data_IF_720009848885
#
_entry.id   IF_720009848885
#
_cell.length_a   1.000
_cell.length_b   1.000
_cell.length_c   1.000
_cell.angle_alpha   90.00
_cell.angle_beta   90.00
_cell.angle_gamma   90.00
#
_symmetry.space_group_name_H-M   'P 1'
#
loop_
_entity.id
_entity.type
_entity.pdbx_description
1 polymer ?
#
# COMPACT_ATOMS: atom_id res chain seq x y z
N UNK A 1 -36.60 -24.46 22.62
CA UNK A 1 -36.36 -23.61 22.21
C UNK A 1 -35.79 -21.96 22.66
N UNK A 2 -35.07 -22.27 23.50
CA UNK A 2 -33.81 -20.18 24.07
C UNK A 2 -32.67 -20.49 23.38
N UNK A 3 -32.01 -21.43 22.51
CA UNK A 3 -30.91 -21.91 21.77
C UNK A 3 -30.73 -20.85 20.62
N UNK A 4 -31.62 -20.97 20.43
CA UNK A 4 -30.98 -20.25 18.68
C UNK A 4 -31.87 -18.83 18.52
N UNK A 5 -32.54 -17.93 19.77
CA UNK A 5 -32.63 -16.70 19.65
C UNK A 5 -30.82 -16.20 20.26
N UNK A 6 -29.93 -17.02 20.76
CA UNK A 6 -29.17 -15.88 21.41
C UNK A 6 -28.01 -15.97 19.97
N UNK A 7 -27.90 -16.77 19.30
CA UNK A 7 -27.28 -16.81 17.73
C UNK A 7 -27.48 -15.72 17.31
N UNK A 8 -29.14 -15.10 16.71
CA UNK A 8 -29.41 -14.22 15.87
C UNK A 8 -29.07 -13.04 16.86
N UNK A 9 -29.44 -12.93 17.96
CA UNK A 9 -28.90 -11.32 18.91
C UNK A 9 -27.19 -11.12 18.48
N UNK A 10 -26.24 -12.29 18.95
CA UNK A 10 -24.80 -11.97 18.88
C UNK A 10 -24.73 -11.71 17.67
N UNK A 11 -25.46 -12.32 16.20
CA UNK A 11 -25.04 -12.20 15.24
C UNK A 11 -25.54 -10.49 14.65
N UNK A 12 -26.33 -10.11 15.10
CA UNK A 12 -26.82 -8.52 14.86
C UNK A 12 -26.18 -7.65 15.30
N UNK A 13 -25.33 -8.05 16.69
CA UNK A 13 -24.55 -7.17 17.31
C UNK A 13 -23.13 -7.05 16.82
N UNK A 14 -22.36 -8.25 16.23
CA UNK A 14 -21.65 -8.11 15.19
C UNK A 14 -21.47 -7.35 14.16
N UNK A 15 -22.94 -7.82 13.53
CA UNK A 15 -23.12 -7.04 11.87
C UNK A 15 -23.10 -5.34 12.89
N UNK A 16 -23.70 -4.91 13.65
CA UNK A 16 -23.69 -3.36 13.58
C UNK A 16 -22.32 -2.94 14.36
N UNK A 17 -21.64 -3.54 15.30
CA UNK A 17 -20.44 -3.15 15.42
C UNK A 17 -19.27 -3.34 14.40
N UNK A 18 -19.40 -4.30 13.43
CA UNK A 18 -18.62 -3.89 12.03
C UNK A 18 -18.83 -2.97 10.63
N UNK A 19 -20.17 -2.63 11.13
CA UNK A 19 -20.70 -1.67 10.12
C UNK A 19 -20.54 -0.02 11.11
N UNK A 20 -20.75 0.02 12.30
CA UNK A 20 -19.99 1.08 12.62
C UNK A 20 -18.14 1.62 12.37
N UNK A 21 -17.51 0.04 12.09
CA UNK A 21 -16.62 0.90 12.09
C UNK A 21 -16.15 0.72 10.81
N UNK A 22 -17.12 0.49 9.89
CA UNK A 22 -17.18 0.67 8.15
C UNK A 22 -16.90 2.36 7.96
N UNK A 23 -18.57 3.24 8.85
CA UNK A 23 -18.72 4.42 8.42
C UNK A 23 -17.51 5.20 9.25
N UNK A 24 -16.89 4.81 10.45
CA UNK A 24 -15.62 5.43 10.64
C UNK A 24 -14.55 5.59 9.53
N UNK A 25 -14.22 4.52 8.83
CA UNK A 25 -13.32 4.48 8.39
C UNK A 25 -13.74 5.00 6.43
N UNK A 26 -15.12 5.02 6.35
CA UNK A 26 -15.69 6.29 5.13
C UNK A 26 -15.35 7.62 5.35
N UNK A 27 -15.64 7.97 6.52
CA UNK A 27 -15.54 9.51 6.94
C UNK A 27 -14.18 9.78 6.92
N UNK A 28 -13.14 8.94 7.37
CA UNK A 28 -11.41 9.25 7.71
C UNK A 28 -10.84 8.88 5.89
N UNK A 29 -11.47 8.62 5.06
CA UNK A 29 -11.61 8.14 3.85
C UNK A 29 -12.16 9.61 3.27
N UNK A 30 -12.93 10.25 3.94
CA UNK A 30 -13.37 11.42 2.92
C UNK A 30 -12.50 13.01 3.32
N UNK A 31 -11.62 12.76 4.67
CA UNK A 31 -11.18 13.97 5.47
C UNK A 31 -9.71 13.90 4.38
N UNK A 32 -9.15 12.74 5.13
CA UNK A 32 -7.72 12.16 4.26
C UNK A 32 -7.79 12.20 3.03
N UNK A 33 -9.13 12.65 1.52
CA UNK A 33 -9.32 12.59 0.52
C UNK A 33 -8.42 14.18 0.11
N UNK A 34 -9.57 14.89 1.06
CA UNK A 34 -10.15 16.86 0.77
C UNK A 34 -8.29 17.01 1.39
N UNK A 35 -7.28 16.46 1.97
CA UNK A 35 -6.36 17.12 2.45
C UNK A 35 -5.20 16.23 1.16
N UNK A 36 -5.02 15.12 0.71
CA UNK A 36 -4.43 14.63 -0.18
C UNK A 36 -4.65 15.25 -1.56
N UNK A 37 -5.81 15.46 -2.14
CA UNK A 37 -6.04 16.60 -2.97
C UNK A 37 -5.19 18.03 -2.95
N UNK A 38 -4.88 18.03 -2.01
CA UNK A 38 -3.96 19.86 -1.49
C UNK A 38 -2.64 19.33 -1.55
N UNK A 39 -2.40 18.39 -1.90
CA UNK A 39 -0.64 17.84 -1.62
C UNK A 39 -0.27 17.31 -0.19
N UNK A 40 -1.26 17.17 0.71
CA UNK A 40 -0.51 17.13 2.05
C UNK A 40 -0.02 15.60 1.74
N UNK A 41 1.34 15.08 2.03
CA UNK A 41 1.97 13.72 1.64
C UNK A 41 1.26 12.72 2.71
N UNK A 42 1.04 13.24 4.27
CA UNK A 42 0.79 12.08 4.74
C UNK A 42 -0.51 11.87 4.63
N UNK A 43 -1.46 12.67 4.21
CA UNK A 43 -3.00 12.79 3.66
C UNK A 43 -2.97 11.24 2.73
N UNK A 44 -2.20 11.89 1.65
CA UNK A 44 -1.83 11.39 0.38
C UNK A 44 -1.36 9.63 0.52
N UNK A 45 -0.79 9.13 1.37
CA UNK A 45 -0.40 8.06 2.19
C UNK A 45 -1.16 7.14 2.77
N UNK A 46 -2.09 7.92 3.59
CA UNK A 46 -3.44 7.41 4.33
C UNK A 46 -4.58 6.96 3.09
N UNK A 47 -4.91 7.81 1.83
CA UNK A 47 -6.02 7.53 0.68
C UNK A 47 -5.15 6.75 -0.23
N UNK A 48 -4.22 6.24 -0.20
CA UNK A 48 -3.45 5.26 -0.84
C UNK A 48 -3.46 3.95 0.01
N UNK A 49 -2.90 3.96 1.20
CA UNK A 49 -3.39 2.97 2.08
C UNK A 49 -4.76 2.15 2.69
N UNK A 50 -5.47 2.65 2.67
CA UNK A 50 -7.14 2.72 2.31
C UNK A 50 -7.83 1.97 1.31
N UNK A 51 -7.23 2.67 0.07
CA UNK A 51 -7.23 1.68 -1.04
C UNK A 51 -6.68 0.41 -1.56
N UNK A 52 -5.67 0.72 -1.04
CA UNK A 52 -4.49 -0.73 -0.74
C UNK A 52 -5.33 -1.85 0.29
N UNK A 53 -6.23 -1.81 1.33
CA UNK A 53 -6.42 -3.09 1.91
C UNK A 53 -7.94 -2.95 1.91
N UNK A 54 -8.38 -1.99 1.32
CA UNK A 54 -10.44 -1.83 1.64
C UNK A 54 -10.72 -1.22 2.67
N UNK A 55 -10.52 -0.79 2.95
CA UNK A 55 -10.81 -0.01 4.42
C UNK A 55 -11.64 1.13 4.22
N UNK A 56 -13.03 1.38 4.72
CA UNK A 56 -13.79 2.83 4.28
C UNK A 56 -13.89 2.99 2.96
N UNK A 57 -13.25 2.24 1.61
CA UNK A 57 -13.68 2.39 0.25
C UNK A 57 -13.34 0.86 0.11
N UNK A 58 -13.59 0.68 -1.63
CA UNK A 58 -13.53 -0.58 -2.22
C UNK A 58 -11.88 -0.42 -1.95
N UNK A 59 -11.13 -1.87 -2.23
CA UNK A 59 -9.84 -1.85 -2.52
C UNK A 59 -9.93 -1.64 -4.16
N UNK A 60 -8.71 -0.78 -4.29
CA UNK A 60 -8.29 -0.72 -5.81
C UNK A 60 -6.66 -0.58 -5.95
N UNK A 61 -5.87 -0.99 -6.36
CA UNK A 61 -4.59 -1.18 -6.15
C UNK A 61 -4.08 -0.21 -7.38
N UNK A 62 -4.55 0.18 -8.54
CA UNK A 62 -4.01 1.45 -9.46
C UNK A 62 -4.21 2.71 -8.79
N UNK A 63 -5.25 2.98 -8.23
CA UNK A 63 -5.52 4.14 -7.17
C UNK A 63 -4.54 3.89 -5.79
N UNK A 64 -4.50 2.91 -5.10
CA UNK A 64 -3.53 2.94 -4.03
C UNK A 64 -2.10 3.27 -4.52
N UNK A 65 -1.71 2.37 -5.26
CA UNK A 65 -0.07 3.12 -5.90
C UNK A 65 -0.07 4.10 -6.49
N UNK A 66 -0.54 4.98 -6.75
CA UNK A 66 -0.74 6.34 -7.55
C UNK A 66 -0.78 7.42 -6.02
N UNK A 67 -2.04 6.89 -5.20
CA UNK A 67 -1.76 8.05 -4.14
C UNK A 67 -0.06 7.59 -3.12
N UNK A 68 0.43 6.43 -3.20
CA UNK A 68 1.41 5.98 -2.20
C UNK A 68 2.69 6.66 -3.04
N UNK A 69 2.56 6.81 -4.37
CA UNK A 69 3.80 6.88 -5.07
C UNK A 69 3.74 8.61 -5.05
N UNK A 70 2.92 9.61 -4.93
CA UNK A 70 2.97 11.07 -4.74
C UNK A 70 3.38 11.17 -3.17
N UNK A 71 2.88 10.13 -2.47
CA UNK A 71 3.37 10.44 -1.03
C UNK A 71 4.53 10.04 -0.75
N UNK A 72 5.28 9.05 -1.43
CA UNK A 72 6.83 8.42 -2.12
C UNK A 72 7.42 9.83 -2.47
N UNK A 73 6.97 10.45 -3.55
CA UNK A 73 7.30 11.64 -4.27
C UNK A 73 8.09 12.67 -3.11
N UNK A 74 7.30 12.88 -1.96
CA UNK A 74 7.39 13.70 -0.89
C UNK A 74 7.91 13.39 0.16
N UNK A 75 8.87 12.07 0.24
CA UNK A 75 9.80 11.58 1.15
C UNK A 75 9.57 10.75 2.61
N UNK A 76 7.88 10.55 2.46
CA UNK A 76 7.43 9.63 3.15
C UNK A 76 7.85 8.23 2.86
N UNK A 77 8.69 7.88 3.68
CA UNK A 77 9.48 7.03 3.67
C UNK A 77 8.38 5.70 3.81
N UNK A 78 7.31 5.58 4.75
CA UNK A 78 6.15 4.80 4.66
C UNK A 78 5.17 4.04 3.32
N UNK A 79 5.61 5.49 2.63
CA UNK A 79 4.76 4.70 1.41
C UNK A 79 5.29 3.95 0.37
N UNK A 80 7.01 3.92 0.37
CA UNK A 80 8.11 3.01 -0.63
C UNK A 80 7.77 1.92 0.28
N UNK A 81 7.65 1.59 1.78
CA UNK A 81 7.79 0.48 1.85
C UNK A 81 6.14 -0.07 1.70
N UNK A 82 4.94 0.87 1.72
CA UNK A 82 3.78 0.13 1.65
C UNK A 82 3.44 -0.13 0.36
N UNK A 83 4.06 0.37 -0.94
CA UNK A 83 4.13 0.24 -2.26
C UNK A 83 5.00 -1.12 -2.54
N UNK A 84 6.32 -1.51 -2.33
CA UNK A 84 7.18 -2.89 -2.03
C UNK A 84 6.13 -3.73 -1.60
N UNK A 85 5.88 -3.71 -0.48
CA UNK A 85 4.59 -4.86 0.26
C UNK A 85 2.95 -4.75 -0.71
N UNK A 86 2.26 -3.82 -1.29
CA UNK A 86 1.62 -4.74 -1.81
C UNK A 86 1.61 -5.10 -3.12
N UNK A 87 3.15 -4.98 -3.88
CA UNK A 87 3.74 -5.75 -5.01
C UNK A 87 4.00 -7.21 -4.64
N UNK A 88 4.66 -7.15 -3.08
CA UNK A 88 5.14 -8.32 -2.95
C UNK A 88 4.07 -9.42 -2.71
N UNK A 89 2.62 -8.74 -2.48
CA UNK A 89 1.56 -9.38 -1.66
C UNK A 89 0.66 -10.02 -2.86
N UNK A 90 0.82 -8.99 -3.48
CA UNK A 90 -0.53 -9.22 -4.86
C UNK A 90 -1.73 -8.72 -4.36
N UNK A 91 -2.36 -8.12 -3.33
CA UNK A 91 -3.39 -7.78 -2.87
C UNK A 91 -4.18 -7.49 -3.92
N UNK A 92 -5.52 -8.11 -4.53
CA UNK A 92 -6.59 -7.90 -5.66
C UNK A 92 -6.00 -7.47 -6.73
N UNK A 93 -4.48 -7.86 -7.19
CA UNK A 93 -3.70 -7.71 -8.15
C UNK A 93 -2.99 -8.66 -8.91
N UNK A 94 -2.36 -7.96 -9.65
CA UNK A 94 -0.69 -9.19 -9.92
C UNK A 94 0.73 -8.50 -9.27
N UNK A 95 0.99 -10.13 -8.24
CA UNK A 95 2.29 -9.96 -7.83
C UNK A 95 3.57 -9.70 -8.57
N UNK A 96 4.40 -8.81 -8.10
CA UNK A 96 5.36 -8.62 -8.69
C UNK A 96 7.04 -8.35 -7.37
N UNK A 97 7.37 -9.39 -7.89
CA UNK A 97 8.82 -9.46 -6.90
C UNK A 97 9.61 -8.10 -7.25
N UNK A 98 10.37 -7.84 -8.62
CA UNK A 98 10.63 -6.71 -8.94
C UNK A 98 10.16 -5.53 -8.87
N UNK A 99 8.82 -5.22 -8.65
CA UNK A 99 8.29 -4.08 -8.65
C UNK A 99 8.64 -3.50 -6.34
N UNK A 100 8.23 -5.28 -6.00
CA UNK A 100 8.64 -5.15 -4.53
C UNK A 100 9.86 -4.58 -4.31
N UNK A 101 11.06 -5.48 -4.90
CA UNK A 101 12.19 -5.23 -4.69
C UNK A 101 12.74 -3.53 -4.81
N UNK A 102 12.21 -2.82 -5.99
CA UNK A 102 12.31 -1.66 -6.73
C UNK A 102 12.30 -0.93 -5.68
N UNK A 103 10.90 -0.85 -5.00
CA UNK A 103 10.27 0.36 -4.35
C UNK A 103 10.70 0.35 -2.29
N UNK A 104 11.33 -1.39 -2.40
CA UNK A 104 12.01 -1.93 -0.96
C UNK A 104 13.31 -1.06 -1.05
N UNK A 105 13.75 -1.03 -2.18
CA UNK A 105 15.43 -0.56 -2.59
C UNK A 105 15.16 1.16 -2.33
N UNK A 106 14.52 1.79 -2.68
CA UNK A 106 13.89 3.06 -2.68
C UNK A 106 13.95 3.33 -1.64
N UNK A 107 13.30 2.86 -0.25
CA UNK A 107 12.64 2.98 1.03
C UNK A 107 13.86 2.52 1.31
N UNK A 108 14.93 1.81 1.52
CA UNK A 108 16.15 1.31 2.26
C UNK A 108 17.71 2.65 2.27
N UNK A 109 17.28 3.27 0.62
CA UNK A 109 17.99 4.07 0.35
C UNK A 109 17.63 5.42 1.10
N UNK A 110 16.71 5.58 1.40
CA UNK A 110 16.30 6.71 2.42
C UNK A 110 16.22 6.36 3.84
N UNK A 111 16.47 5.23 4.25
CA UNK A 111 16.80 4.72 5.34
C UNK A 111 15.99 4.24 6.37
N UNK A 112 15.15 3.84 5.43
CA UNK A 112 14.14 2.27 6.01
C UNK A 112 14.57 1.33 6.32
N UNK A 113 15.31 1.02 7.30
CA UNK A 113 15.69 -0.32 7.84
C UNK A 113 14.73 -1.55 7.84
N UNK A 114 13.52 -1.16 7.99
CA UNK A 114 12.44 -2.72 7.45
C UNK A 114 12.30 -2.65 5.75
N UNK A 115 12.21 -1.81 4.89
CA UNK A 115 12.29 -2.01 3.60
C UNK A 115 14.12 -2.62 3.31
N UNK A 116 14.82 -2.06 3.92
CA UNK A 116 16.24 -2.86 3.45
C UNK A 116 15.63 -4.63 3.78
N UNK A 117 15.01 -4.79 5.29
CA UNK A 117 14.98 -6.25 5.11
C UNK A 117 14.17 -6.85 4.17
N UNK A 118 12.73 -6.28 4.35
CA UNK A 118 12.11 -6.79 2.76
C UNK A 118 12.63 -7.21 1.39
N UNK A 119 13.68 -6.07 0.88
CA UNK A 119 14.36 -6.05 -0.05
C UNK A 119 15.35 -7.18 -0.55
N UNK A 120 16.28 -7.05 1.03
CA UNK A 120 17.24 -8.78 1.15
C UNK A 120 16.07 -9.94 0.99
N UNK A 121 14.98 -9.70 1.73
CA UNK A 121 14.25 -10.88 1.59
C UNK A 121 13.73 -11.12 0.39
N UNK A 122 13.17 -10.23 -0.58
CA UNK A 122 13.12 -10.21 -2.01
C UNK A 122 14.46 -10.63 -3.04
N UNK A 123 15.18 -10.60 -2.37
CA UNK A 123 16.39 -10.62 -3.38
C UNK A 123 16.88 -12.86 -3.80
N UNK A 124 16.46 -13.21 -2.68
CA UNK A 124 15.90 -14.52 -2.73
C UNK A 124 14.87 -15.26 -2.76
N UNK A 125 13.77 -14.10 -3.94
CA UNK A 125 12.57 -14.88 -4.76
C UNK A 125 13.30 -14.21 -5.98
N UNK A 126 14.66 -13.39 -6.38
CA UNK A 126 14.95 -13.18 -7.91
C UNK A 126 16.34 -14.05 -8.26
N UNK A 127 15.91 -13.93 -10.06
CA UNK A 127 17.21 -14.35 -10.48
C UNK A 127 18.40 -13.57 -10.11
N UNK A 128 19.41 -13.65 -11.02
CA UNK A 128 20.78 -12.67 -10.99
C UNK A 128 20.10 -11.59 -12.42
N UNK A 129 19.53 -11.68 -13.75
CA UNK A 129 19.00 -10.68 -13.98
C UNK A 129 17.73 -9.80 -13.62
N UNK A 130 16.83 -10.48 -12.47
CA UNK A 130 15.86 -9.57 -12.33
C UNK A 130 16.31 -9.21 -11.78
N UNK A 131 17.45 -9.55 -10.25
CA UNK A 131 17.09 -7.95 -9.79
C UNK A 131 17.81 -7.45 -10.04
N UNK A 132 18.92 -7.47 -11.24
CA UNK A 132 19.55 -6.20 -12.04
C UNK A 132 18.47 -5.24 -12.96
N UNK A 133 17.35 -5.97 -13.06
CA UNK A 133 16.52 -5.24 -13.91
C UNK A 133 15.47 -4.58 -12.49
N UNK A 134 15.26 -4.64 -11.75
CA UNK A 134 14.94 -4.32 -10.45
C UNK A 134 15.80 -3.30 -9.75
N UNK A 135 16.93 -2.85 -9.70
CA UNK A 135 17.43 -2.32 -8.95
C UNK A 135 17.61 -1.16 -10.09
N UNK A 136 17.95 -1.53 -11.46
CA UNK A 136 17.77 -0.27 -12.38
C UNK A 136 16.22 0.61 -12.50
N UNK A 137 15.60 -0.85 -12.33
CA UNK A 137 13.86 -0.15 -11.70
C UNK A 137 14.10 1.04 -10.63
N UNK A 138 14.10 1.31 -9.65
CA UNK A 138 14.54 1.55 -9.02
C UNK A 138 15.09 2.81 -8.89
N UNK A 139 16.29 2.71 -9.61
CA UNK A 139 17.59 4.18 -10.03
C UNK A 139 16.51 5.16 -11.15
N UNK A 140 15.83 4.10 -12.16
CA UNK A 140 15.13 4.92 -13.15
C UNK A 140 14.04 5.85 -12.37
N UNK A 141 13.15 5.08 -11.48
CA UNK A 141 11.70 5.69 -10.61
C UNK A 141 12.45 6.90 -9.69
N UNK A 142 13.28 7.04 -8.98
CA UNK A 142 13.90 7.70 -8.27
C UNK A 142 14.20 9.00 -9.04
N UNK A 143 15.51 8.71 -9.59
CA UNK A 143 16.19 9.48 -10.92
C UNK A 143 14.65 10.40 -12.10
N UNK A 144 13.81 9.87 -11.96
CA UNK A 144 12.52 10.56 -12.80
C UNK A 144 11.73 11.03 -11.91
N UNK A 145 11.93 11.35 -10.53
CA UNK A 145 11.20 11.98 -9.44
C UNK A 145 10.04 11.60 -9.51
N UNK A 146 9.91 10.26 -9.69
CA UNK A 146 8.78 8.87 -9.44
C UNK A 146 7.68 8.90 -10.36
N UNK A 147 8.23 9.65 -12.22
CA UNK A 147 7.42 9.12 -13.08
C UNK A 147 7.71 8.04 -13.97
N UNK A 148 8.34 7.55 -13.61
CA UNK A 148 8.86 6.43 -14.46
C UNK A 148 9.44 4.98 -13.32
N UNK A 149 8.40 4.39 -12.85
CA UNK A 149 7.99 3.57 -11.65
C UNK A 149 7.55 2.16 -11.86
N UNK A 150 7.79 1.88 -13.71
CA UNK A 150 7.31 0.60 -13.98
C UNK A 150 7.92 0.39 -14.92
N UNK A 151 7.90 -1.34 -15.18
CA UNK A 151 8.65 -1.94 -15.90
C UNK A 151 8.45 -2.03 -17.55
N UNK A 152 9.31 -1.99 -18.23
CA UNK A 152 8.80 -2.10 -19.76
C UNK A 152 8.13 -2.93 -20.30
#
# INVERSE_FOLDING_TARGET
>A
MKKVLVTAALLSICSNLIAFGEEKNELLFEKAKILADQGNAEAQFIVGAMYSVGDGVSQDMTRAARWLQLSAKQEVVAAHRTLGTMYALGYGGAQSNILAFAWFAIGAALGDEIAAEFRDAAVNTLSTAEREIATNLALKCYRSDYEACTPE
#
